data_IF_228768658511
#
_entry.id   IF_228768658511
#
_cell.length_a   1.000
_cell.length_b   1.000
_cell.length_c   1.000
_cell.angle_alpha   90.00
_cell.angle_beta   90.00
_cell.angle_gamma   90.00
#
_symmetry.space_group_name_H-M   'P 1'
#
loop_
_entity.id
_entity.type
_entity.pdbx_description
1 polymer ?
#
# COMPACT_ATOMS: atom_id res chain seq x y z
N UNK A 1 -0.42 26.32 -0.73
CA UNK A 1 -1.23 26.80 -0.27
C UNK A 1 -2.12 25.20 0.00
N UNK A 2 -2.01 25.13 0.92
CA UNK A 2 -2.89 24.07 1.21
C UNK A 2 -4.79 25.01 1.93
N UNK A 3 -5.44 25.32 1.26
CA UNK A 3 -6.64 25.85 1.82
C UNK A 3 -7.97 25.30 2.06
N UNK A 4 -7.82 25.23 3.49
CA UNK A 4 -9.11 25.24 4.34
C UNK A 4 -9.60 24.55 4.45
N UNK A 5 -9.98 23.80 5.33
CA UNK A 5 -11.04 23.69 6.56
C UNK A 5 -10.78 22.65 7.80
N UNK A 6 -10.49 22.45 8.67
CA UNK A 6 -11.21 22.00 10.10
C UNK A 6 -10.67 20.75 10.77
N UNK A 7 -9.19 20.90 11.46
CA UNK A 7 -9.28 20.41 13.48
C UNK A 7 -9.39 19.19 12.67
N UNK A 8 -7.92 18.21 12.11
CA UNK A 8 -6.63 17.98 13.15
C UNK A 8 -5.45 18.18 12.65
N UNK A 9 -4.56 18.49 13.30
CA UNK A 9 -3.37 18.85 13.06
C UNK A 9 -2.11 17.38 12.74
N UNK A 10 -2.21 16.57 11.86
CA UNK A 10 -0.88 16.10 12.01
C UNK A 10 -1.23 16.32 10.54
N UNK A 11 0.26 16.91 10.22
CA UNK A 11 1.06 16.78 9.04
C UNK A 11 1.52 15.02 8.88
N UNK A 12 0.91 14.62 8.56
CA UNK A 12 1.64 13.00 8.01
C UNK A 12 2.48 13.03 7.87
N UNK A 13 4.02 12.84 7.33
CA UNK A 13 4.97 12.69 6.19
C UNK A 13 4.33 11.79 5.30
N UNK A 14 3.53 12.13 4.39
CA UNK A 14 3.69 11.05 2.92
C UNK A 14 4.47 10.97 2.58
N UNK A 15 4.47 9.78 2.37
CA UNK A 15 5.80 8.96 1.47
C UNK A 15 5.53 8.30 0.39
N UNK A 16 6.27 8.85 -0.45
CA UNK A 16 6.29 8.36 -1.80
C UNK A 16 6.57 6.59 -2.27
N UNK A 17 5.67 5.96 -2.78
CA UNK A 17 5.79 4.96 -2.64
C UNK A 17 5.65 4.54 -4.53
N UNK A 18 6.67 3.29 -4.92
CA UNK A 18 6.26 3.15 -6.30
C UNK A 18 5.38 2.18 -6.32
N UNK A 19 4.44 2.14 -6.66
CA UNK A 19 3.28 1.00 -7.33
C UNK A 19 3.14 0.89 -8.65
N UNK A 20 2.40 -0.66 -8.84
CA UNK A 20 1.63 -1.10 -10.19
C UNK A 20 0.88 -0.13 -10.79
N UNK A 21 1.13 -0.24 -11.91
CA UNK A 21 0.17 1.03 -11.98
C UNK A 21 -1.61 0.51 -12.38
N UNK A 22 -1.46 -0.53 -12.40
CA UNK A 22 -2.63 -1.10 -12.39
C UNK A 22 -3.17 -0.60 -11.04
N UNK A 23 -2.47 -0.48 -9.66
CA UNK A 23 -3.44 -0.14 -8.39
C UNK A 23 -3.33 1.25 -8.46
N UNK A 24 -3.11 2.65 -9.23
CA UNK A 24 -3.22 3.72 -9.96
C UNK A 24 -4.61 4.15 -9.96
N UNK A 25 -5.49 2.82 -10.73
CA UNK A 25 -7.06 2.74 -10.76
C UNK A 25 -7.50 2.95 -9.84
N UNK A 26 -7.04 2.48 -8.09
CA UNK A 26 -8.35 2.38 -7.59
C UNK A 26 -8.11 3.69 -6.56
N UNK A 27 -9.31 4.18 -5.83
CA UNK A 27 -9.56 5.12 -4.96
C UNK A 27 -8.40 5.35 -3.95
N UNK A 28 -7.64 6.25 -4.03
CA UNK A 28 -6.65 6.59 -2.85
C UNK A 28 -6.45 6.19 -1.64
N UNK A 29 -7.64 6.49 -0.74
CA UNK A 29 -7.82 6.06 0.30
C UNK A 29 -7.94 4.59 0.37
N UNK A 30 -8.88 3.82 -0.11
CA UNK A 30 -8.69 2.29 -0.29
C UNK A 30 -7.06 1.59 -0.63
N UNK A 31 -6.21 2.88 -1.32
CA UNK A 31 -5.09 2.01 -1.67
C UNK A 31 -4.12 2.17 -0.15
N UNK A 32 -4.11 3.61 0.21
CA UNK A 32 -3.60 3.77 1.26
C UNK A 32 -3.79 2.81 2.41
N UNK A 33 -5.17 2.64 2.71
CA UNK A 33 -5.71 1.16 3.79
C UNK A 33 -4.67 0.22 3.50
N UNK A 34 -5.26 -0.36 2.52
CA UNK A 34 -4.48 -2.09 2.22
C UNK A 34 -2.92 -1.41 2.46
N UNK A 35 -2.26 -1.01 1.61
CA UNK A 35 -0.80 -1.08 1.54
C UNK A 35 -0.77 -0.44 2.77
N UNK A 36 -1.03 0.08 3.81
CA UNK A 36 -0.38 0.42 5.38
C UNK A 36 -0.87 -0.93 6.14
N UNK A 37 -2.28 -0.98 5.72
CA UNK A 37 -2.00 -3.30 6.74
C UNK A 37 -1.54 -3.52 6.37
N UNK A 38 -1.13 -4.37 4.87
CA UNK A 38 -0.70 -5.08 4.83
C UNK A 38 1.01 -4.94 4.81
N UNK A 39 1.66 -4.26 5.12
CA UNK A 39 3.05 -3.21 5.26
C UNK A 39 2.98 -3.46 6.84
N UNK A 40 1.92 -3.22 7.73
CA UNK A 40 1.77 -3.38 9.55
C UNK A 40 1.93 -4.61 9.67
N UNK A 41 1.22 -5.35 9.19
CA UNK A 41 1.11 -6.80 9.64
C UNK A 41 2.55 -7.68 9.05
N UNK A 42 2.71 -7.33 8.35
CA UNK A 42 4.26 -7.81 7.99
C UNK A 42 5.28 -7.19 8.46
N UNK A 43 4.86 -5.76 9.26
CA UNK A 43 6.41 -5.59 10.33
C UNK A 43 5.93 -6.12 11.54
N UNK A 44 4.85 -5.86 11.75
CA UNK A 44 4.12 -6.65 13.29
C UNK A 44 4.93 -8.33 13.75
N UNK A 45 4.81 -9.13 12.12
CA UNK A 45 5.28 -10.33 12.37
C UNK A 45 6.87 -10.50 12.26
N UNK A 46 7.52 -9.63 11.58
CA UNK A 46 8.84 -9.71 10.53
C UNK A 46 10.16 -8.84 11.11
N UNK A 47 9.62 -7.79 11.61
CA UNK A 47 10.39 -6.96 12.22
C UNK A 47 10.79 -5.46 11.36
N UNK A 48 10.03 -5.95 9.52
CA UNK A 48 10.52 -5.30 8.74
C UNK A 48 9.72 -4.73 7.56
N UNK A 49 9.42 -4.15 6.56
CA UNK A 49 8.62 -3.90 6.13
C UNK A 49 9.12 -4.42 4.61
N UNK A 50 9.98 -4.85 4.53
CA UNK A 50 10.83 -5.36 3.33
C UNK A 50 10.39 -6.89 2.87
N UNK A 51 9.79 -7.51 2.05
CA UNK A 51 9.17 -8.50 1.76
C UNK A 51 7.45 -8.67 1.73
N UNK A 52 7.06 -7.51 2.35
CA UNK A 52 5.50 -7.85 2.58
C UNK A 52 4.88 -7.65 1.52
N UNK A 53 4.01 -8.91 0.92
CA UNK A 53 3.60 -9.05 0.33
C UNK A 53 2.19 -8.18 0.30
N UNK A 54 1.31 -7.64 -0.87
CA UNK A 54 0.14 -7.35 -0.82
C UNK A 54 -0.34 -7.23 -1.88
N UNK A 55 -1.51 -8.08 -2.18
CA UNK A 55 -2.67 -8.19 -3.57
C UNK A 55 -3.37 -7.49 -3.51
N UNK A 56 -3.53 -6.49 -4.53
CA UNK A 56 -4.51 -5.63 -4.84
C UNK A 56 -5.30 -6.22 -6.14
N UNK A 57 -6.51 -6.49 -6.53
CA UNK A 57 -7.58 -7.21 -7.33
C UNK A 57 -6.30 -8.99 -7.61
N UNK A 58 -5.84 -8.28 -8.95
CA UNK A 58 -5.40 -9.45 -9.93
C UNK A 58 -3.86 -9.59 -9.15
N UNK A 59 -3.29 -8.57 -9.21
CA UNK A 59 -2.10 -7.50 -9.17
C UNK A 59 -1.18 -8.44 -7.78
N UNK A 60 -0.82 -8.85 -7.42
CA UNK A 60 0.15 -9.14 -6.25
C UNK A 60 1.69 -8.30 -6.52
N UNK A 61 2.04 -7.88 -5.69
CA UNK A 61 3.28 -7.15 -4.98
C UNK A 61 4.37 -7.41 -3.69
N UNK A 62 5.47 -7.22 -3.76
CA UNK A 62 6.34 -7.18 -3.17
C UNK A 62 6.88 -6.00 -2.31
N UNK A 63 7.03 -5.59 -0.96
CA UNK A 63 7.26 -4.17 -0.58
C UNK A 63 8.98 -4.54 -0.78
N UNK A 64 9.50 -3.45 -1.41
CA UNK A 64 11.26 -3.94 -1.77
C UNK A 64 11.79 -2.61 -1.59
N UNK A 65 13.29 -1.90 -1.08
CA UNK A 65 13.54 -0.53 -1.12
C UNK A 65 14.22 -1.17 -2.60
N UNK A 66 14.17 0.40 -2.59
CA UNK A 66 14.82 1.06 -4.45
C UNK A 66 15.01 3.06 -4.04
N UNK A 67 16.16 3.46 -4.16
CA UNK A 67 16.83 4.36 -4.03
C UNK A 67 15.97 5.09 -3.00
N UNK A 68 16.10 4.79 -1.87
CA UNK A 68 15.27 5.22 -0.25
C UNK A 68 14.07 5.21 -0.55
N UNK A 69 12.90 4.71 -1.61
CA UNK A 69 11.86 4.68 -1.63
C UNK A 69 10.88 3.20 -1.95
N UNK A 70 9.78 2.79 -1.17
CA UNK A 70 9.12 1.84 -1.12
C UNK A 70 8.49 1.68 -2.57
N UNK A 71 9.31 0.49 -3.32
CA UNK A 71 8.66 -0.41 -4.55
C UNK A 71 7.47 -1.41 -4.13
N UNK A 72 6.80 -1.22 -4.29
CA UNK A 72 6.07 -2.56 -4.52
C UNK A 72 6.28 -3.27 -5.58
N UNK A 73 7.02 -4.15 -5.67
CA UNK A 73 7.50 -4.74 -7.01
C UNK A 73 6.82 -5.84 -6.64
N UNK A 74 6.03 -6.09 -8.22
CA UNK A 74 5.15 -7.15 -8.89
C UNK A 74 5.95 -8.34 -8.68
N UNK A 75 4.82 -9.47 -8.41
CA UNK A 75 5.91 -10.99 -7.93
C UNK A 75 6.74 -11.17 -9.09
N UNK A 76 6.09 -11.44 -10.15
CA UNK A 76 6.63 -11.78 -11.52
C UNK A 76 7.68 -10.73 -12.47
N UNK A 77 7.96 -9.64 -12.15
CA UNK A 77 8.62 -8.55 -12.46
C UNK A 77 9.86 -9.07 -11.86
N UNK A 78 10.71 -9.38 -12.94
CA UNK A 78 12.16 -9.22 -12.90
C UNK A 78 13.50 -8.14 -12.87
N UNK A 79 12.54 -6.94 -12.98
CA UNK A 79 13.52 -5.68 -13.43
C UNK A 79 13.94 -5.63 -12.08
N UNK A 80 15.20 -4.85 -12.25
CA UNK A 80 16.27 -4.68 -11.13
C UNK A 80 15.34 -3.14 -10.40
N UNK A 81 14.71 -2.51 -11.73
CA UNK A 81 14.56 -1.11 -11.27
C UNK A 81 12.97 -1.13 -11.75
N UNK A 82 12.24 -0.07 -11.51
CA UNK A 82 10.39 0.06 -11.59
C UNK A 82 10.99 0.79 -12.91
N UNK A 83 10.19 0.27 -14.03
CA UNK A 83 9.98 1.37 -15.31
C UNK A 83 8.62 2.10 -15.15
N UNK A 84 8.85 3.52 -15.63
CA UNK A 84 7.99 4.26 -15.68
C UNK A 84 6.54 3.93 -16.65
N UNK A 85 6.55 2.59 -17.28
CA UNK A 85 5.29 2.32 -18.17
C UNK A 85 4.79 1.17 -17.26
N UNK A 86 5.22 1.03 -16.69
CA UNK A 86 4.40 -0.31 -15.22
C UNK A 86 4.10 0.34 -13.49
N UNK A 87 4.49 1.31 -13.31
CA UNK A 87 5.09 1.79 -12.49
C UNK A 87 4.76 2.87 -11.96
N UNK A 88 3.36 3.88 -11.12
CA UNK A 88 3.39 4.61 -10.91
C UNK A 88 3.79 5.34 -9.73
N UNK A 89 3.74 7.14 -9.34
CA UNK A 89 4.49 6.97 -7.88
C UNK A 89 3.24 7.66 -7.35
N UNK A 90 2.87 7.06 -6.01
CA UNK A 90 1.83 7.29 -5.08
C UNK A 90 2.08 7.79 -3.85
N UNK A 91 1.63 8.81 -3.89
CA UNK A 91 1.81 9.77 -2.05
C UNK A 91 0.59 8.89 -0.96
N UNK A 92 1.22 8.13 -0.58
CA UNK A 92 0.94 7.45 0.51
C UNK A 92 0.41 7.57 2.16
N UNK A 93 -0.51 8.11 2.26
CA UNK A 93 -0.96 8.52 4.18
C UNK A 93 -0.97 7.65 5.23
N UNK A 94 -0.16 7.57 6.12
CA UNK A 94 -0.37 6.17 7.14
C UNK A 94 -1.29 6.33 7.87
N UNK A 95 -1.70 7.37 7.18
CA UNK A 95 -3.30 6.93 8.60
C UNK A 95 -4.78 7.45 8.42
N UNK A 96 -4.64 7.44 6.51
CA UNK A 96 -5.94 7.33 5.55
C UNK A 96 -6.80 6.20 6.04
N UNK A 97 -6.69 5.06 6.71
CA UNK A 97 -7.11 4.10 7.43
C UNK A 97 -7.73 4.10 8.73
N UNK A 98 -7.93 5.76 9.18
CA UNK A 98 -8.49 6.30 10.30
C UNK A 98 -10.71 6.32 10.11
N UNK A 99 -10.41 6.56 9.26
CA UNK A 99 -11.67 7.34 8.44
C UNK A 99 -12.04 6.85 7.62
N UNK A 100 -12.21 5.12 7.72
CA UNK A 100 -13.27 4.56 6.26
C UNK A 100 -13.63 3.16 7.26
N UNK A 101 -14.79 3.42 7.76
CA UNK A 101 -15.05 2.20 9.00
C UNK A 101 -16.11 1.28 7.93
N UNK A 102 -16.17 1.38 6.10
CA UNK A 102 -16.48 0.25 5.16
C UNK A 102 -15.69 -0.31 4.95
N UNK A 103 -14.24 0.25 4.66
CA UNK A 103 -12.85 -0.59 3.82
C UNK A 103 -12.28 -1.55 4.86
N UNK A 104 -12.76 -1.62 5.97
CA UNK A 104 -12.05 -2.63 7.24
C UNK A 104 -13.02 -3.88 7.23
N UNK A 105 -13.95 -4.15 7.55
CA UNK A 105 -15.23 -5.40 6.88
C UNK A 105 -14.79 -5.31 5.55
N UNK A 106 -14.38 -5.29 4.78
CA UNK A 106 -14.09 -5.85 3.41
C UNK A 106 -12.73 -6.46 3.50
N UNK A 107 -11.31 -5.92 4.00
CA UNK A 107 -10.30 -6.21 4.50
C UNK A 107 -10.17 -7.48 5.23
N UNK A 108 -11.10 -7.70 6.19
CA UNK A 108 -11.20 -8.57 6.92
C UNK A 108 -11.50 -9.95 6.67
N UNK A 109 -12.44 -9.65 5.17
CA UNK A 109 -13.30 -10.75 4.59
C UNK A 109 -11.85 -11.31 4.07
N UNK A 110 -11.24 -10.49 3.26
CA UNK A 110 -10.34 -10.89 1.93
C UNK A 110 -9.03 -11.19 3.11
N UNK A 111 -8.49 -10.85 3.96
CA UNK A 111 -7.48 -11.96 4.88
C UNK A 111 -7.72 -13.11 5.52
N UNK A 112 -9.18 -13.42 5.72
CA UNK A 112 -9.71 -14.46 6.48
C UNK A 112 -9.84 -15.79 5.63
N UNK A 113 -9.85 -15.33 3.53
CA UNK A 113 -9.95 -16.12 2.83
C UNK A 113 -8.26 -16.52 2.41
N UNK A 114 -7.47 -15.79 2.80
CA UNK A 114 -6.07 -16.43 1.95
C UNK A 114 -5.19 -17.49 3.33
N UNK A 115 -6.00 -17.36 4.42
CA UNK A 115 -5.57 -18.37 5.61
C UNK A 115 -6.06 -19.49 5.19
N UNK A 116 -7.26 -19.92 4.38
CA UNK A 116 -7.92 -20.93 3.79
C UNK A 116 -8.03 -20.95 2.69
N UNK A 117 -6.38 -21.50 2.53
CA UNK A 117 -6.52 -23.39 1.81
C UNK A 117 -5.68 -24.16 1.97
N UNK A 118 -6.15 -25.65 1.86
CA UNK A 118 -6.17 -26.56 2.70
C UNK A 118 -3.98 -27.52 1.88
#
# INVERSE_FOLDING_TARGET
>A
MCSSSEKNGLCTKQKVYVIPTEWASYPKGTLDCIVYSGVKEHYNRYNTAKGASITIGEVSAKAKLYKGYVWMRKEFDQSQKPYSSEYSQALLDNYACKHNTNAITTLSAFLSISQFQP
#
